data_IF_019403103611
#
_entry.id   IF_019403103611
#
_cell.length_a   1.000
_cell.length_b   1.000
_cell.length_c   1.000
_cell.angle_alpha   90.00
_cell.angle_beta   90.00
_cell.angle_gamma   90.00
#
_symmetry.space_group_name_H-M   'P 1'
#
loop_
_entity.id
_entity.type
_entity.pdbx_description
1 polymer ?
2 non-polymer ?
3 non-polymer ?
4 non-polymer ?
5 non-polymer ?
6 water ?
#
# COMPACT_ATOMS: atom_id res chain seq x y z
N UNK A 1 -22.90 -8.63 24.79
CA UNK A 1 -22.00 -7.81 25.65
C UNK A 1 -22.74 -6.56 26.17
N UNK A 2 -22.52 -6.19 27.44
CA UNK A 2 -23.01 -4.91 27.99
C UNK A 2 -22.70 -3.73 27.03
N UNK A 3 -21.53 -3.77 26.37
CA UNK A 3 -21.08 -2.67 25.49
C UNK A 3 -21.94 -2.51 24.23
N UNK A 4 -22.46 -3.64 23.71
CA UNK A 4 -23.27 -3.74 22.48
C UNK A 4 -24.79 -3.89 22.74
N UNK A 5 -25.23 -3.79 23.99
CA UNK A 5 -26.66 -3.93 24.37
C UNK A 5 -27.25 -2.54 24.64
N UNK A 6 -28.42 -2.25 24.06
CA UNK A 6 -29.05 -0.94 24.19
C UNK A 6 -29.85 -0.78 25.48
N UNK A 7 -29.46 0.18 26.34
CA UNK A 7 -30.20 0.55 27.54
C UNK A 7 -31.28 1.60 27.23
N UNK A 8 -30.95 2.55 26.36
CA UNK A 8 -31.88 3.59 25.90
C UNK A 8 -31.49 4.13 24.53
N UNK A 9 -32.51 4.42 23.72
CA UNK A 9 -32.35 5.09 22.47
C UNK A 9 -33.38 6.18 22.44
N UNK A 10 -32.98 7.33 21.93
CA UNK A 10 -33.80 8.54 21.98
C UNK A 10 -33.45 9.44 20.81
N UNK A 11 -34.45 10.12 20.24
CA UNK A 11 -34.19 11.17 19.24
C UNK A 11 -33.96 12.51 19.96
N UNK A 12 -32.91 13.24 19.57
CA UNK A 12 -32.54 14.52 20.19
C UNK A 12 -32.19 15.58 19.14
N UNK A 13 -32.07 16.84 19.58
CA UNK A 13 -31.62 17.95 18.74
C UNK A 13 -32.54 18.16 17.51
N UNK A 14 -33.79 18.55 17.77
CA UNK A 14 -34.80 18.66 16.71
C UNK A 14 -35.06 17.33 16.00
N UNK A 15 -34.84 16.21 16.71
CA UNK A 15 -34.91 14.84 16.17
C UNK A 15 -33.90 14.54 15.05
N UNK A 16 -32.85 15.36 14.95
CA UNK A 16 -31.82 15.19 13.95
C UNK A 16 -30.68 14.27 14.39
N UNK A 17 -30.70 13.80 15.65
CA UNK A 17 -29.70 12.83 16.16
C UNK A 17 -30.42 11.73 16.87
N UNK A 18 -29.85 10.53 16.85
CA UNK A 18 -30.25 9.48 17.76
C UNK A 18 -29.13 9.27 18.74
N UNK A 19 -29.48 9.23 20.02
CA UNK A 19 -28.52 8.91 21.06
C UNK A 19 -28.83 7.52 21.62
N UNK A 20 -27.80 6.68 21.67
CA UNK A 20 -27.87 5.38 22.34
C UNK A 20 -27.08 5.45 23.63
N UNK A 21 -27.72 5.04 24.73
CA UNK A 21 -27.04 4.77 25.97
C UNK A 21 -26.87 3.25 25.98
N UNK A 22 -25.62 2.79 25.98
CA UNK A 22 -25.30 1.37 26.08
C UNK A 22 -25.36 0.90 27.51
N UNK A 23 -25.40 -0.41 27.69
CA UNK A 23 -25.52 -0.93 29.06
C UNK A 23 -24.26 -0.67 29.88
N UNK A 24 -23.16 -0.33 29.22
CA UNK A 24 -21.94 0.05 29.93
C UNK A 24 -21.89 1.53 30.33
N UNK A 25 -22.97 2.25 30.03
CA UNK A 25 -23.17 3.66 30.38
C UNK A 25 -22.48 4.64 29.43
N UNK A 26 -21.81 4.11 28.41
CA UNK A 26 -21.30 4.95 27.33
C UNK A 26 -22.44 5.38 26.41
N UNK A 27 -22.27 6.53 25.77
CA UNK A 27 -23.30 7.09 24.93
C UNK A 27 -22.74 7.26 23.54
N UNK A 28 -23.57 7.06 22.53
CA UNK A 28 -23.16 7.19 21.13
C UNK A 28 -24.21 8.02 20.40
N UNK A 29 -23.78 8.81 19.41
CA UNK A 29 -24.65 9.69 18.67
C UNK A 29 -24.59 9.37 17.18
N UNK A 30 -25.76 9.34 16.54
CA UNK A 30 -25.87 8.96 15.17
C UNK A 30 -26.76 9.97 14.45
N UNK A 31 -26.21 10.73 13.49
CA UNK A 31 -27.07 11.70 12.77
C UNK A 31 -28.24 11.03 12.04
N UNK A 32 -29.42 11.64 12.15
CA UNK A 32 -30.58 11.14 11.45
C UNK A 32 -30.35 10.98 9.96
N UNK A 33 -29.67 11.92 9.33
CA UNK A 33 -29.46 11.82 7.87
C UNK A 33 -28.63 10.61 7.51
N UNK A 34 -27.63 10.29 8.35
CA UNK A 34 -26.80 9.09 8.17
C UNK A 34 -27.58 7.82 8.35
N UNK A 35 -28.40 7.73 9.40
CA UNK A 35 -29.27 6.57 9.58
C UNK A 35 -30.17 6.39 8.34
N UNK A 36 -30.82 7.45 7.88
CA UNK A 36 -31.72 7.31 6.73
C UNK A 36 -30.95 6.82 5.48
N UNK A 37 -29.80 7.45 5.25
CA UNK A 37 -28.92 7.12 4.12
C UNK A 37 -28.48 5.66 4.16
N UNK A 38 -28.41 5.10 5.37
CA UNK A 38 -27.94 3.73 5.58
C UNK A 38 -28.99 2.72 6.03
N UNK A 39 -30.24 3.05 5.75
CA UNK A 39 -31.34 2.11 5.97
C UNK A 39 -31.02 0.79 5.27
N UNK A 40 -31.05 -0.34 5.98
CA UNK A 40 -30.73 -1.63 5.36
C UNK A 40 -31.86 -2.40 4.70
N UNK A 41 -33.05 -1.78 4.55
CA UNK A 41 -34.17 -2.48 3.99
C UNK A 41 -33.93 -2.73 2.48
N UNK A 42 -34.76 -3.58 1.90
CA UNK A 42 -34.55 -4.04 0.54
C UNK A 42 -34.79 -2.94 -0.49
N UNK A 43 -35.55 -1.90 -0.13
CA UNK A 43 -35.69 -0.75 -1.05
C UNK A 43 -34.41 0.07 -1.14
N UNK A 44 -33.67 0.13 -0.03
CA UNK A 44 -32.57 1.05 0.12
C UNK A 44 -31.24 0.41 -0.08
N UNK A 45 -31.19 -0.92 0.02
CA UNK A 45 -29.93 -1.66 0.15
C UNK A 45 -30.01 -2.99 -0.52
N UNK A 46 -29.05 -3.28 -1.40
CA UNK A 46 -29.07 -4.51 -2.19
C UNK A 46 -28.22 -5.52 -1.45
N UNK A 47 -28.87 -6.46 -0.77
CA UNK A 47 -28.09 -7.34 0.10
C UNK A 47 -27.09 -8.25 -0.64
N UNK A 48 -27.43 -8.73 -1.83
CA UNK A 48 -26.53 -9.60 -2.56
C UNK A 48 -25.21 -8.88 -2.90
N UNK A 49 -25.28 -7.56 -3.06
CA UNK A 49 -24.10 -6.74 -3.38
C UNK A 49 -23.45 -6.04 -2.19
N UNK A 50 -24.11 -6.08 -1.04
CA UNK A 50 -23.78 -5.28 0.14
C UNK A 50 -23.55 -3.83 -0.30
N UNK A 51 -24.51 -3.29 -1.06
CA UNK A 51 -24.36 -1.95 -1.66
C UNK A 51 -25.65 -1.17 -1.48
N UNK A 52 -25.49 0.15 -1.43
CA UNK A 52 -26.62 1.09 -1.34
C UNK A 52 -27.33 1.27 -2.67
N UNK A 53 -28.64 1.08 -2.67
CA UNK A 53 -29.51 1.41 -3.80
C UNK A 53 -30.07 2.84 -3.66
N UNK A 54 -30.26 3.29 -2.41
CA UNK A 54 -30.83 4.61 -2.16
C UNK A 54 -30.00 5.67 -2.92
N UNK A 55 -30.69 6.57 -3.61
CA UNK A 55 -30.03 7.66 -4.35
C UNK A 55 -29.88 8.86 -3.43
N UNK A 56 -28.83 9.67 -3.65
CA UNK A 56 -28.76 10.97 -2.99
C UNK A 56 -30.03 11.81 -3.17
N UNK A 57 -30.61 11.72 -4.36
CA UNK A 57 -31.85 12.44 -4.69
C UNK A 57 -33.01 12.05 -3.79
N UNK A 58 -32.96 10.86 -3.20
CA UNK A 58 -34.01 10.39 -2.29
C UNK A 58 -33.84 10.91 -0.84
N UNK A 59 -32.67 11.45 -0.50
CA UNK A 59 -32.31 11.71 0.85
C UNK A 59 -32.62 13.17 1.21
N UNK A 60 -33.54 13.38 2.16
CA UNK A 60 -33.79 14.71 2.67
C UNK A 60 -32.69 15.02 3.71
N UNK A 61 -31.79 15.95 3.39
CA UNK A 61 -30.64 16.23 4.27
C UNK A 61 -31.02 16.89 5.59
N UNK A 62 -32.25 17.43 5.68
CA UNK A 62 -32.80 18.01 6.91
C UNK A 62 -33.70 17.05 7.72
N UNK A 63 -33.67 15.78 7.35
CA UNK A 63 -34.57 14.79 7.95
C UNK A 63 -34.32 14.66 9.45
N UNK A 64 -35.42 14.45 10.16
CA UNK A 64 -35.42 14.05 11.55
C UNK A 64 -36.21 12.75 11.73
N UNK A 65 -35.95 12.09 12.85
CA UNK A 65 -36.63 10.86 13.19
C UNK A 65 -38.05 11.23 13.58
N UNK A 66 -39.03 10.57 12.98
CA UNK A 66 -40.42 10.80 13.39
C UNK A 66 -40.81 10.00 14.64
N UNK A 67 -40.39 8.75 14.72
CA UNK A 67 -40.64 7.92 15.90
C UNK A 67 -39.57 6.86 16.03
N UNK A 68 -39.36 6.41 17.27
CA UNK A 68 -38.30 5.43 17.58
C UNK A 68 -38.80 4.56 18.73
N UNK A 69 -38.66 3.25 18.58
CA UNK A 69 -38.73 2.32 19.67
C UNK A 69 -37.48 1.43 19.58
N UNK A 70 -37.21 0.69 20.67
CA UNK A 70 -36.03 -0.15 20.74
C UNK A 70 -36.19 -1.31 21.69
N UNK A 71 -35.32 -2.28 21.54
CA UNK A 71 -35.14 -3.32 22.49
C UNK A 71 -33.63 -3.41 22.71
N UNK A 72 -33.17 -4.43 23.42
CA UNK A 72 -31.72 -4.54 23.69
C UNK A 72 -30.83 -4.70 22.47
N UNK A 73 -31.37 -5.18 21.35
CA UNK A 73 -30.57 -5.54 20.19
C UNK A 73 -30.85 -4.73 18.91
N UNK A 74 -31.91 -3.92 18.92
CA UNK A 74 -32.30 -3.20 17.71
C UNK A 74 -33.05 -1.91 18.01
N UNK A 75 -32.98 -1.00 17.06
CA UNK A 75 -33.78 0.21 17.03
C UNK A 75 -34.71 0.17 15.80
N UNK A 76 -35.94 0.66 15.97
CA UNK A 76 -36.96 0.62 14.94
C UNK A 76 -37.44 2.06 14.77
N UNK A 77 -37.26 2.62 13.57
CA UNK A 77 -37.47 4.03 13.35
C UNK A 77 -38.50 4.25 12.23
N UNK A 78 -39.42 5.18 12.48
CA UNK A 78 -40.27 5.72 11.44
C UNK A 78 -39.76 7.10 11.01
N UNK A 79 -39.85 7.34 9.71
CA UNK A 79 -39.44 8.59 9.10
C UNK A 79 -40.65 9.46 8.72
N UNK A 80 -40.46 10.77 8.56
CA UNK A 80 -41.58 11.66 8.26
C UNK A 80 -42.41 11.27 7.05
N UNK A 81 -41.75 10.71 6.02
CA UNK A 81 -42.44 10.28 4.80
C UNK A 81 -43.02 8.87 4.87
N UNK A 82 -43.03 8.31 6.06
CA UNK A 82 -43.55 6.98 6.39
C UNK A 82 -42.60 5.80 6.07
N UNK A 83 -41.40 6.10 5.59
CA UNK A 83 -40.42 5.06 5.42
C UNK A 83 -40.10 4.49 6.81
N UNK A 84 -39.69 3.23 6.81
CA UNK A 84 -39.48 2.51 8.07
C UNK A 84 -38.16 1.78 8.05
N UNK A 85 -37.38 1.91 9.11
CA UNK A 85 -36.03 1.33 9.16
C UNK A 85 -35.74 0.56 10.45
N UNK A 86 -34.94 -0.51 10.34
CA UNK A 86 -34.46 -1.25 11.54
C UNK A 86 -32.94 -1.28 11.54
N UNK A 87 -32.31 -0.95 12.68
CA UNK A 87 -30.84 -0.99 12.79
C UNK A 87 -30.45 -1.88 13.95
N UNK A 88 -29.43 -2.69 13.71
CA UNK A 88 -28.92 -3.62 14.70
C UNK A 88 -27.91 -2.93 15.62
N UNK A 89 -27.98 -3.27 16.91
CA UNK A 89 -27.11 -2.70 17.95
C UNK A 89 -25.61 -2.88 17.65
N UNK A 90 -25.21 -4.08 17.28
CA UNK A 90 -23.78 -4.33 17.01
C UNK A 90 -23.28 -3.53 15.80
N UNK A 91 -24.10 -3.47 14.75
CA UNK A 91 -23.82 -2.63 13.56
C UNK A 91 -23.65 -1.17 13.90
N UNK A 92 -24.57 -0.66 14.71
CA UNK A 92 -24.46 0.70 15.26
C UNK A 92 -23.19 0.89 16.11
N UNK A 93 -22.92 -0.04 17.02
CA UNK A 93 -21.79 0.10 17.93
C UNK A 93 -20.48 0.25 17.13
N UNK A 94 -20.31 -0.59 16.12
CA UNK A 94 -19.10 -0.61 15.30
C UNK A 94 -18.87 0.79 14.64
N UNK A 95 -19.97 1.44 14.28
CA UNK A 95 -19.98 2.65 13.44
C UNK A 95 -20.10 3.94 14.25
N UNK A 96 -19.97 3.81 15.57
CA UNK A 96 -20.04 4.95 16.48
C UNK A 96 -19.11 6.07 16.02
N UNK A 97 -19.62 7.28 15.98
CA UNK A 97 -18.86 8.45 15.50
C UNK A 97 -17.80 9.01 16.44
N UNK A 98 -17.65 8.46 17.65
CA UNK A 98 -16.56 8.89 18.51
C UNK A 98 -15.20 8.69 17.84
N UNK A 99 -14.26 9.56 18.17
CA UNK A 99 -12.91 9.46 17.61
C UNK A 99 -12.30 8.08 17.89
N UNK A 100 -12.42 7.60 19.13
CA UNK A 100 -11.84 6.29 19.48
C UNK A 100 -12.43 5.14 18.67
N UNK A 101 -13.74 5.13 18.48
CA UNK A 101 -14.41 4.07 17.72
C UNK A 101 -14.07 4.11 16.23
N UNK A 102 -14.10 5.31 15.67
CA UNK A 102 -13.74 5.47 14.26
C UNK A 102 -12.29 5.03 14.02
N UNK A 103 -11.37 5.38 14.92
CA UNK A 103 -9.96 5.07 14.74
C UNK A 103 -9.69 3.56 14.83
N UNK A 104 -10.39 2.93 15.77
CA UNK A 104 -10.30 1.50 15.90
C UNK A 104 -10.70 0.80 14.62
N UNK A 105 -11.84 1.20 14.07
CA UNK A 105 -12.36 0.62 12.84
C UNK A 105 -11.38 0.86 11.67
N UNK A 106 -10.85 2.07 11.57
CA UNK A 106 -9.84 2.36 10.51
C UNK A 106 -8.62 1.47 10.62
N UNK A 107 -8.11 1.20 11.84
CA UNK A 107 -6.99 0.30 12.03
C UNK A 107 -7.34 -1.11 11.51
N UNK A 108 -8.55 -1.57 11.81
CA UNK A 108 -9.02 -2.90 11.38
C UNK A 108 -9.12 -3.00 9.85
N UNK A 109 -9.54 -1.92 9.22
CA UNK A 109 -9.68 -1.88 7.75
C UNK A 109 -8.34 -1.78 7.03
N UNK A 110 -7.41 -0.98 7.56
CA UNK A 110 -6.23 -0.60 6.78
C UNK A 110 -4.87 -1.05 7.29
N UNK A 111 -4.86 -1.74 8.43
CA UNK A 111 -3.61 -2.34 8.99
C UNK A 111 -2.45 -1.30 8.97
N UNK A 112 -2.59 -0.17 9.67
CA UNK A 112 -1.56 0.84 9.56
C UNK A 112 -0.25 0.52 10.32
N UNK A 113 -0.23 -0.49 11.17
CA UNK A 113 0.97 -0.74 12.04
C UNK A 113 2.21 -0.78 11.15
N UNK A 114 3.25 -0.03 11.53
CA UNK A 114 4.44 0.08 10.70
C UNK A 114 5.66 -0.07 11.58
N UNK A 115 6.61 -0.95 11.23
CA UNK A 115 7.82 -1.07 12.00
C UNK A 115 8.94 -0.58 11.13
N UNK A 116 9.51 0.59 11.49
CA UNK A 116 10.63 1.15 10.75
C UNK A 116 11.90 0.38 11.08
N UNK A 117 12.83 0.36 10.15
CA UNK A 117 14.08 -0.37 10.31
C UNK A 117 15.25 0.24 9.53
N UNK A 118 16.44 -0.12 10.00
CA UNK A 118 17.70 0.21 9.34
C UNK A 118 18.54 -1.03 9.13
N UNK A 119 19.85 -0.87 9.25
CA UNK A 119 20.77 -1.98 9.02
C UNK A 119 20.60 -3.17 9.97
N UNK A 120 19.89 -2.99 11.11
CA UNK A 120 19.63 -4.06 12.08
C UNK A 120 18.51 -5.03 11.64
N UNK A 121 17.88 -4.75 10.52
CA UNK A 121 16.79 -5.59 10.01
C UNK A 121 17.08 -7.09 10.11
N UNK A 122 16.13 -7.81 10.71
CA UNK A 122 16.07 -9.28 10.68
C UNK A 122 15.08 -9.57 9.56
N UNK A 123 15.58 -9.96 8.38
CA UNK A 123 14.73 -10.12 7.19
C UNK A 123 13.65 -11.18 7.43
N UNK A 124 12.36 -10.79 7.41
CA UNK A 124 11.33 -11.80 7.67
C UNK A 124 11.38 -12.84 6.58
N UNK A 125 11.30 -14.11 6.96
CA UNK A 125 11.48 -15.21 6.00
C UNK A 125 10.45 -16.28 6.26
N UNK A 126 9.82 -16.73 5.17
CA UNK A 126 8.88 -17.83 5.23
C UNK A 126 9.14 -18.78 4.06
N UNK A 127 8.58 -19.98 4.17
CA UNK A 127 8.70 -20.96 3.10
C UNK A 127 7.65 -20.69 1.98
N UNK A 128 8.13 -20.73 0.74
CA UNK A 128 7.31 -20.48 -0.48
C UNK A 128 6.10 -21.38 -0.59
N UNK A 129 6.32 -22.70 -0.59
CA UNK A 129 5.22 -23.66 -0.69
C UNK A 129 4.28 -23.59 0.51
N UNK A 130 4.79 -23.29 1.70
CA UNK A 130 3.91 -23.09 2.87
C UNK A 130 2.92 -21.97 2.64
N UNK A 131 3.40 -20.85 2.08
CA UNK A 131 2.58 -19.67 1.82
C UNK A 131 1.54 -19.98 0.76
N UNK A 132 1.91 -20.76 -0.27
CA UNK A 132 0.92 -21.19 -1.29
C UNK A 132 -0.13 -22.11 -0.70
N UNK A 133 0.28 -23.01 0.20
CA UNK A 133 -0.63 -24.04 0.72
C UNK A 133 -1.52 -23.61 1.90
N UNK A 134 -0.97 -22.83 2.83
CA UNK A 134 -1.61 -22.66 4.12
C UNK A 134 -2.02 -21.20 4.36
N UNK A 135 -3.28 -20.99 4.75
CA UNK A 135 -3.73 -19.63 4.99
C UNK A 135 -3.00 -18.97 6.18
N UNK A 136 -2.63 -19.75 7.19
CA UNK A 136 -1.91 -19.18 8.32
C UNK A 136 -0.59 -18.55 7.83
N UNK A 137 0.07 -19.25 6.93
CA UNK A 137 1.34 -18.77 6.42
C UNK A 137 1.14 -17.60 5.44
N UNK A 138 0.12 -17.69 4.57
CA UNK A 138 -0.15 -16.58 3.66
C UNK A 138 -0.56 -15.30 4.42
N UNK A 139 -1.27 -15.47 5.52
CA UNK A 139 -1.61 -14.34 6.39
C UNK A 139 -0.37 -13.70 7.02
N UNK A 140 0.50 -14.51 7.59
CA UNK A 140 1.75 -13.99 8.12
C UNK A 140 2.53 -13.26 7.03
N UNK A 141 2.56 -13.85 5.83
CA UNK A 141 3.26 -13.23 4.69
C UNK A 141 2.76 -11.81 4.41
N UNK A 142 1.46 -11.66 4.16
CA UNK A 142 0.95 -10.36 3.76
C UNK A 142 0.92 -9.34 4.91
N UNK A 143 0.64 -9.82 6.11
CA UNK A 143 0.62 -8.93 7.27
C UNK A 143 2.04 -8.39 7.52
N UNK A 144 3.05 -9.22 7.33
CA UNK A 144 4.41 -8.80 7.53
C UNK A 144 4.87 -7.89 6.41
N UNK A 145 4.49 -8.20 5.18
CA UNK A 145 4.74 -7.33 4.05
C UNK A 145 4.24 -5.93 4.31
N UNK A 146 3.02 -5.82 4.81
CA UNK A 146 2.45 -4.51 5.14
C UNK A 146 3.18 -3.80 6.26
N UNK A 147 3.47 -4.52 7.34
CA UNK A 147 4.02 -3.88 8.54
C UNK A 147 5.51 -3.53 8.41
N UNK A 148 6.29 -4.50 7.94
CA UNK A 148 7.75 -4.37 7.82
C UNK A 148 8.19 -3.82 6.43
N UNK A 149 7.42 -4.17 5.38
CA UNK A 149 7.66 -3.72 4.03
C UNK A 149 8.39 -4.73 3.16
N UNK A 150 8.82 -5.84 3.75
CA UNK A 150 9.47 -6.88 2.98
C UNK A 150 9.35 -8.21 3.67
N UNK A 151 9.19 -9.27 2.84
CA UNK A 151 9.29 -10.64 3.27
C UNK A 151 10.05 -11.42 2.22
N UNK A 152 10.97 -12.26 2.68
CA UNK A 152 11.67 -13.18 1.81
C UNK A 152 11.00 -14.55 1.86
N UNK A 153 10.77 -15.14 0.71
CA UNK A 153 10.24 -16.46 0.66
C UNK A 153 11.34 -17.40 0.13
N UNK A 154 11.59 -18.47 0.85
CA UNK A 154 12.65 -19.41 0.48
C UNK A 154 12.04 -20.75 -0.01
N UNK A 155 12.85 -21.51 -0.73
CA UNK A 155 12.43 -22.81 -1.22
C UNK A 155 11.53 -22.78 -2.44
N UNK A 156 11.51 -21.68 -3.21
CA UNK A 156 10.86 -21.74 -4.52
C UNK A 156 11.74 -22.57 -5.51
N UNK A 157 11.22 -22.87 -6.69
CA UNK A 157 12.03 -23.57 -7.70
C UNK A 157 13.08 -22.59 -8.26
N UNK A 158 13.91 -23.10 -9.17
CA UNK A 158 14.84 -22.27 -9.92
C UNK A 158 14.37 -22.11 -11.37
N UNK A 159 13.05 -22.07 -11.59
CA UNK A 159 12.45 -21.99 -12.93
C UNK A 159 11.46 -20.83 -12.92
N UNK A 160 11.24 -20.18 -14.10
CA UNK A 160 10.20 -19.14 -14.18
C UNK A 160 8.82 -19.69 -13.78
N UNK A 161 7.88 -18.81 -13.46
CA UNK A 161 6.53 -19.21 -13.07
C UNK A 161 6.23 -19.13 -11.58
N UNK A 162 7.25 -18.83 -10.78
CA UNK A 162 7.04 -18.80 -9.33
C UNK A 162 6.31 -17.52 -8.90
N UNK A 163 6.72 -16.37 -9.40
CA UNK A 163 6.01 -15.14 -9.04
C UNK A 163 4.56 -15.13 -9.52
N UNK A 164 4.30 -15.77 -10.66
CA UNK A 164 2.92 -15.92 -11.14
C UNK A 164 2.05 -16.71 -10.15
N UNK A 165 2.60 -17.77 -9.52
CA UNK A 165 1.89 -18.48 -8.45
C UNK A 165 1.56 -17.56 -7.27
N UNK A 166 2.51 -16.73 -6.88
CA UNK A 166 2.24 -15.79 -5.79
C UNK A 166 1.18 -14.78 -6.18
N UNK A 167 1.21 -14.36 -7.45
CA UNK A 167 0.20 -13.47 -8.02
C UNK A 167 -1.20 -14.02 -7.89
N UNK A 168 -1.36 -15.29 -8.23
CA UNK A 168 -2.64 -15.96 -8.10
C UNK A 168 -3.04 -16.11 -6.64
N UNK A 169 -2.08 -16.38 -5.76
CA UNK A 169 -2.35 -16.49 -4.32
C UNK A 169 -2.91 -15.13 -3.83
N UNK A 170 -2.38 -14.02 -4.32
CA UNK A 170 -2.87 -12.70 -3.98
C UNK A 170 -4.21 -12.47 -4.65
N UNK A 171 -4.22 -12.56 -5.97
CA UNK A 171 -5.44 -12.42 -6.75
C UNK A 171 -5.06 -12.33 -8.22
N UNK A 172 -4.38 -11.25 -8.56
CA UNK A 172 -3.76 -11.09 -9.86
C UNK A 172 -2.63 -10.08 -9.80
N UNK A 173 -1.73 -10.24 -10.76
CA UNK A 173 -0.62 -9.34 -10.93
C UNK A 173 -1.02 -8.07 -11.70
N UNK A 174 -0.17 -7.06 -11.63
CA UNK A 174 -0.39 -5.76 -12.24
C UNK A 174 0.41 -5.68 -13.55
N UNK A 175 -0.28 -5.80 -14.66
CA UNK A 175 0.34 -5.71 -16.00
C UNK A 175 0.91 -4.34 -16.27
N UNK A 176 2.15 -4.33 -16.75
CA UNK A 176 2.77 -3.11 -17.24
C UNK A 176 3.39 -3.32 -18.65
N UNK A 177 3.97 -2.25 -19.19
CA UNK A 177 4.65 -2.33 -20.48
C UNK A 177 5.81 -3.33 -20.50
N UNK A 178 6.34 -3.71 -19.33
CA UNK A 178 7.45 -4.70 -19.29
C UNK A 178 6.92 -6.12 -19.20
N UNK A 179 5.58 -6.27 -19.17
CA UNK A 179 4.91 -7.57 -19.26
C UNK A 179 4.17 -7.99 -18.01
N UNK A 180 3.50 -9.15 -18.05
CA UNK A 180 2.89 -9.69 -16.85
C UNK A 180 3.96 -10.02 -15.82
N UNK A 181 5.04 -10.62 -16.30
CA UNK A 181 6.27 -10.81 -15.55
C UNK A 181 7.41 -10.39 -16.49
N UNK A 182 8.60 -10.19 -15.93
CA UNK A 182 9.74 -9.73 -16.69
C UNK A 182 11.04 -10.38 -16.18
N UNK A 183 12.01 -10.49 -17.09
CA UNK A 183 13.26 -11.21 -16.85
C UNK A 183 14.41 -10.21 -16.68
N UNK A 184 14.97 -10.15 -15.47
CA UNK A 184 16.08 -9.27 -15.19
C UNK A 184 17.35 -10.03 -15.53
N UNK A 185 17.90 -9.75 -16.69
CA UNK A 185 19.12 -10.36 -17.20
C UNK A 185 19.76 -9.34 -18.13
N UNK A 186 21.02 -9.56 -18.46
CA UNK A 186 21.75 -8.71 -19.41
C UNK A 186 21.21 -8.93 -20.82
N UNK A 187 20.77 -7.88 -21.49
CA UNK A 187 20.20 -7.99 -22.83
C UNK A 187 20.88 -7.06 -23.83
N UNK A 188 21.11 -7.58 -25.01
CA UNK A 188 21.58 -6.78 -26.15
C UNK A 188 20.54 -5.71 -26.46
N UNK A 189 21.00 -4.47 -26.69
CA UNK A 189 20.09 -3.36 -27.00
C UNK A 189 19.07 -3.21 -25.88
N UNK A 190 19.57 -3.23 -24.66
CA UNK A 190 18.69 -3.20 -23.49
C UNK A 190 17.75 -1.99 -23.50
N UNK A 191 16.47 -2.23 -23.23
CA UNK A 191 15.49 -1.16 -23.19
C UNK A 191 15.36 -0.52 -21.80
N UNK A 192 16.21 -0.94 -20.86
CA UNK A 192 16.12 -0.48 -19.49
C UNK A 192 17.46 -0.79 -18.79
N UNK A 193 17.95 0.10 -17.95
CA UNK A 193 19.25 -0.13 -17.26
C UNK A 193 19.23 -1.41 -16.41
N UNK A 194 18.04 -1.78 -15.93
CA UNK A 194 17.84 -3.06 -15.23
C UNK A 194 18.39 -4.27 -16.02
N UNK A 195 18.26 -4.23 -17.35
CA UNK A 195 18.59 -5.35 -18.21
C UNK A 195 20.03 -5.23 -18.72
N UNK A 196 20.95 -4.85 -17.82
CA UNK A 196 22.38 -4.76 -18.08
C UNK A 196 23.08 -5.32 -16.86
N UNK A 197 24.40 -5.33 -16.86
CA UNK A 197 25.16 -5.81 -15.68
C UNK A 197 25.58 -4.65 -14.72
N UNK A 198 25.08 -3.44 -14.96
CA UNK A 198 25.48 -2.27 -14.23
C UNK A 198 24.89 -2.26 -12.83
N UNK A 199 25.49 -1.45 -11.98
CA UNK A 199 24.94 -1.17 -10.64
C UNK A 199 23.61 -0.39 -10.73
N UNK A 200 22.64 -0.77 -9.93
CA UNK A 200 21.43 0.00 -9.74
C UNK A 200 21.54 0.57 -8.35
N UNK A 201 21.61 1.90 -8.27
CA UNK A 201 21.58 2.61 -7.01
C UNK A 201 20.17 2.49 -6.50
N UNK A 202 19.95 2.95 -5.27
CA UNK A 202 18.61 2.92 -4.67
C UNK A 202 17.56 3.60 -5.53
N UNK A 203 16.49 2.85 -5.78
CA UNK A 203 15.38 3.33 -6.57
C UNK A 203 14.09 2.66 -6.11
N UNK A 204 12.97 3.26 -6.48
CA UNK A 204 11.66 2.62 -6.56
C UNK A 204 11.44 2.26 -8.04
N UNK A 205 10.69 1.19 -8.32
CA UNK A 205 10.37 0.79 -9.66
C UNK A 205 9.22 1.62 -10.17
N UNK A 206 9.40 2.09 -11.39
CA UNK A 206 8.31 2.62 -12.21
C UNK A 206 7.70 3.97 -11.76
N UNK A 207 8.52 4.94 -11.33
CA UNK A 207 7.97 6.27 -11.13
C UNK A 207 7.54 6.92 -12.46
N UNK A 208 7.89 6.34 -13.61
CA UNK A 208 7.36 6.83 -14.89
C UNK A 208 5.85 6.65 -15.00
N UNK A 209 5.26 5.87 -14.10
CA UNK A 209 3.80 5.73 -14.06
C UNK A 209 3.21 6.65 -13.01
N UNK A 210 2.02 7.18 -13.28
CA UNK A 210 1.22 7.96 -12.31
C UNK A 210 0.99 7.18 -11.02
N UNK A 211 0.73 5.89 -11.21
CA UNK A 211 0.41 4.98 -10.10
C UNK A 211 1.46 3.89 -10.09
N UNK A 212 2.62 4.17 -9.49
CA UNK A 212 3.59 3.10 -9.52
C UNK A 212 3.13 1.81 -8.81
N UNK A 213 3.69 0.65 -9.23
CA UNK A 213 3.40 -0.61 -8.54
C UNK A 213 3.56 -0.50 -7.03
N UNK A 214 2.53 -0.95 -6.32
CA UNK A 214 2.60 -0.99 -4.85
C UNK A 214 3.53 -2.03 -4.28
N UNK A 215 3.47 -3.23 -4.86
CA UNK A 215 4.22 -4.39 -4.37
C UNK A 215 5.01 -5.00 -5.50
N UNK A 216 6.25 -5.32 -5.20
CA UNK A 216 7.14 -5.94 -6.16
C UNK A 216 7.50 -7.37 -5.69
N UNK A 217 7.54 -8.29 -6.62
CA UNK A 217 7.99 -9.66 -6.37
C UNK A 217 9.19 -9.95 -7.26
N UNK A 218 10.27 -10.42 -6.66
CA UNK A 218 11.52 -10.69 -7.40
C UNK A 218 12.06 -12.06 -6.99
N UNK A 219 12.12 -12.95 -7.97
CA UNK A 219 12.51 -14.32 -7.78
C UNK A 219 13.87 -14.57 -8.43
N UNK A 220 14.82 -15.07 -7.65
CA UNK A 220 16.12 -15.44 -8.16
C UNK A 220 16.12 -16.85 -8.80
N UNK A 221 16.32 -16.87 -10.11
CA UNK A 221 16.46 -18.11 -10.93
C UNK A 221 17.92 -18.50 -11.05
N UNK A 222 18.77 -17.53 -11.39
CA UNK A 222 20.23 -17.76 -11.49
C UNK A 222 20.93 -16.58 -10.83
N UNK A 223 21.96 -16.87 -10.04
CA UNK A 223 22.78 -15.82 -9.41
C UNK A 223 24.23 -15.95 -9.84
N UNK A 224 24.95 -14.82 -9.87
CA UNK A 224 26.34 -14.81 -10.28
C UNK A 224 27.21 -14.66 -9.03
N UNK A 225 28.42 -15.20 -9.08
CA UNK A 225 29.40 -14.98 -7.99
C UNK A 225 30.17 -13.68 -8.17
N UNK A 226 30.01 -13.00 -9.32
CA UNK A 226 30.88 -11.86 -9.62
C UNK A 226 30.37 -10.55 -9.07
N UNK A 227 29.18 -10.55 -8.53
CA UNK A 227 28.57 -9.36 -7.94
C UNK A 227 27.07 -9.63 -7.78
N UNK A 228 26.24 -8.61 -7.95
CA UNK A 228 24.80 -8.77 -7.96
C UNK A 228 24.11 -8.90 -6.62
N UNK A 229 24.79 -8.49 -5.55
CA UNK A 229 24.15 -8.43 -4.24
C UNK A 229 23.02 -7.40 -4.25
N UNK A 230 22.04 -7.64 -3.41
CA UNK A 230 20.86 -6.79 -3.27
C UNK A 230 21.08 -5.84 -2.08
N UNK A 231 20.47 -4.66 -2.17
CA UNK A 231 20.48 -3.70 -1.07
C UNK A 231 19.09 -3.10 -0.94
N UNK A 232 18.66 -2.85 0.30
CA UNK A 232 17.35 -2.25 0.52
C UNK A 232 17.50 -1.19 1.62
N UNK A 233 16.59 -0.24 1.61
CA UNK A 233 16.47 0.73 2.67
C UNK A 233 14.99 1.03 2.90
N UNK A 234 14.66 1.42 4.12
CA UNK A 234 13.30 1.80 4.49
C UNK A 234 13.10 3.28 4.18
N UNK A 235 12.47 3.60 3.05
CA UNK A 235 12.29 5.01 2.67
C UNK A 235 11.58 5.86 3.68
N UNK A 236 10.62 5.27 4.39
CA UNK A 236 9.88 6.04 5.38
C UNK A 236 10.78 6.42 6.55
N UNK A 237 11.68 5.50 6.94
CA UNK A 237 12.65 5.77 7.99
C UNK A 237 13.66 6.83 7.55
N UNK A 238 14.15 6.71 6.31
CA UNK A 238 15.08 7.70 5.74
C UNK A 238 14.42 9.09 5.66
N UNK A 239 13.17 9.14 5.25
CA UNK A 239 12.50 10.43 5.13
C UNK A 239 12.36 11.09 6.51
N UNK A 240 12.09 10.28 7.54
CA UNK A 240 11.99 10.81 8.89
C UNK A 240 13.34 11.43 9.29
N UNK A 241 14.42 10.72 8.99
CA UNK A 241 15.75 11.18 9.37
C UNK A 241 16.06 12.48 8.61
N UNK A 242 15.67 12.53 7.34
CA UNK A 242 15.95 13.70 6.46
C UNK A 242 15.23 14.94 6.95
N UNK A 243 13.96 14.77 7.31
CA UNK A 243 13.16 15.88 7.87
C UNK A 243 13.82 16.46 9.11
N UNK A 244 14.32 15.58 9.99
CA UNK A 244 14.99 16.03 11.21
C UNK A 244 16.36 16.69 10.92
N UNK A 245 17.19 16.04 10.12
CA UNK A 245 18.56 16.48 9.86
C UNK A 245 18.63 17.65 8.89
N UNK A 246 17.73 17.66 7.90
CA UNK A 246 17.77 18.67 6.84
C UNK A 246 16.38 19.04 6.39
N UNK A 247 15.71 19.87 7.17
CA UNK A 247 14.33 20.19 6.84
C UNK A 247 14.19 20.90 5.49
N UNK A 248 15.18 21.72 5.12
CA UNK A 248 15.22 22.36 3.79
C UNK A 248 15.21 21.32 2.66
N UNK A 249 16.08 20.34 2.75
CA UNK A 249 16.11 19.28 1.73
C UNK A 249 14.80 18.51 1.70
N UNK A 250 14.26 18.19 2.88
CA UNK A 250 12.94 17.54 2.96
C UNK A 250 11.84 18.37 2.30
N UNK A 251 11.79 19.67 2.58
CA UNK A 251 10.75 20.51 1.97
C UNK A 251 10.89 20.54 0.45
N UNK A 252 12.13 20.67 -0.04
CA UNK A 252 12.31 20.68 -1.51
C UNK A 252 11.84 19.37 -2.16
N UNK A 253 12.27 18.24 -1.60
CA UNK A 253 11.94 16.97 -2.21
C UNK A 253 10.48 16.60 -2.05
N UNK A 254 9.82 17.11 -1.01
CA UNK A 254 8.40 16.84 -0.81
C UNK A 254 7.47 17.85 -1.47
N UNK A 255 8.04 18.81 -2.20
CA UNK A 255 7.21 19.82 -2.90
C UNK A 255 7.51 19.96 -4.43
N UNK A 256 8.64 19.44 -4.89
CA UNK A 256 9.13 19.69 -6.26
C UNK A 256 8.68 18.57 -7.19
N UNK A 257 7.93 18.90 -8.25
CA UNK A 257 7.54 17.86 -9.19
C UNK A 257 8.69 17.62 -10.16
N UNK A 258 9.15 16.39 -10.16
CA UNK A 258 10.17 15.87 -11.05
C UNK A 258 9.51 15.08 -12.17
N UNK A 259 10.01 15.26 -13.40
CA UNK A 259 9.47 14.58 -14.58
C UNK A 259 10.21 13.25 -14.75
N UNK A 260 9.47 12.18 -15.03
CA UNK A 260 10.01 10.83 -15.32
C UNK A 260 9.52 10.43 -16.72
N UNK A 261 10.32 9.58 -17.36
CA UNK A 261 10.13 9.19 -18.75
C UNK A 261 10.53 7.76 -18.96
N UNK A 262 9.86 7.10 -19.88
CA UNK A 262 10.30 5.78 -20.34
C UNK A 262 9.79 5.59 -21.77
N UNK A 263 10.70 5.42 -22.73
CA UNK A 263 10.36 5.28 -24.13
C UNK A 263 11.07 4.06 -24.69
N UNK A 264 10.30 3.20 -25.34
CA UNK A 264 10.87 2.02 -25.97
C UNK A 264 9.82 0.99 -26.29
N UNK A 265 10.26 -0.26 -26.38
CA UNK A 265 9.37 -1.31 -26.84
C UNK A 265 9.58 -2.53 -25.96
N UNK A 266 8.50 -3.07 -25.44
CA UNK A 266 8.62 -4.37 -24.74
C UNK A 266 7.33 -5.20 -24.93
N UNK A 267 6.41 -5.19 -23.98
CA UNK A 267 5.08 -5.80 -24.21
C UNK A 267 4.39 -5.23 -25.46
N UNK A 268 4.48 -3.91 -25.59
CA UNK A 268 4.15 -3.21 -26.81
C UNK A 268 5.04 -1.98 -26.83
N UNK A 269 4.89 -1.14 -27.83
CA UNK A 269 5.66 0.12 -27.92
C UNK A 269 5.07 1.12 -26.95
N UNK A 270 5.92 1.90 -26.31
CA UNK A 270 5.50 2.82 -25.24
C UNK A 270 6.30 4.11 -25.26
N UNK A 271 5.63 5.18 -24.83
CA UNK A 271 6.20 6.49 -24.69
C UNK A 271 5.51 7.09 -23.43
N UNK A 272 6.16 6.95 -22.31
CA UNK A 272 5.53 7.17 -21.00
C UNK A 272 6.17 8.42 -20.33
N UNK A 273 5.33 9.28 -19.78
CA UNK A 273 5.77 10.45 -19.04
C UNK A 273 4.93 10.59 -17.79
N UNK A 274 5.59 11.01 -16.71
CA UNK A 274 4.87 11.36 -15.50
C UNK A 274 5.53 12.53 -14.80
N UNK A 275 4.86 13.01 -13.75
CA UNK A 275 5.46 13.95 -12.80
C UNK A 275 5.16 13.46 -11.40
N UNK A 276 6.18 13.46 -10.52
CA UNK A 276 5.98 13.10 -9.10
C UNK A 276 6.90 13.96 -8.26
N UNK A 277 6.42 14.21 -7.05
CA UNK A 277 7.28 14.65 -5.96
C UNK A 277 8.05 13.40 -5.48
N UNK A 278 9.36 13.49 -5.31
CA UNK A 278 10.14 12.35 -4.84
C UNK A 278 9.63 11.84 -3.52
N UNK A 279 9.32 12.75 -2.62
CA UNK A 279 8.76 12.44 -1.30
C UNK A 279 7.29 12.92 -1.36
N UNK A 280 6.36 11.98 -1.39
CA UNK A 280 4.97 12.28 -1.58
C UNK A 280 4.23 12.16 -0.25
N UNK A 281 3.68 13.28 0.22
CA UNK A 281 3.01 13.39 1.52
C UNK A 281 1.51 13.32 1.33
N UNK A 282 0.82 12.76 2.29
CA UNK A 282 -0.64 12.91 2.31
C UNK A 282 -1.05 14.30 2.86
N UNK A 283 -2.36 14.54 2.98
CA UNK A 283 -2.84 15.85 3.37
C UNK A 283 -2.48 16.18 4.83
N UNK A 284 -2.10 15.19 5.63
CA UNK A 284 -1.63 15.48 7.01
C UNK A 284 -0.10 15.58 7.12
N UNK A 285 0.61 15.58 6.00
CA UNK A 285 2.08 15.67 6.04
C UNK A 285 2.86 14.38 6.26
N UNK A 286 2.19 13.23 6.19
CA UNK A 286 2.84 11.94 6.40
C UNK A 286 3.31 11.41 5.09
N UNK A 287 4.52 10.89 5.03
CA UNK A 287 5.03 10.32 3.79
C UNK A 287 4.25 9.06 3.48
N UNK A 288 3.67 9.00 2.28
CA UNK A 288 2.93 7.82 1.80
C UNK A 288 3.59 7.08 0.66
N UNK A 289 4.46 7.75 -0.09
CA UNK A 289 5.15 7.10 -1.19
C UNK A 289 6.43 7.84 -1.52
N UNK A 290 7.45 7.10 -1.87
CA UNK A 290 8.63 7.63 -2.51
C UNK A 290 8.58 7.27 -3.99
N UNK A 291 8.91 8.25 -4.82
CA UNK A 291 8.89 8.11 -6.27
C UNK A 291 10.28 8.46 -6.80
N UNK A 292 11.17 7.49 -6.93
CA UNK A 292 12.51 7.84 -7.39
C UNK A 292 13.26 6.74 -8.06
N UNK A 293 13.58 6.94 -9.34
CA UNK A 293 14.49 6.08 -10.05
C UNK A 293 15.41 7.01 -10.87
N UNK A 294 16.69 7.03 -10.55
CA UNK A 294 17.60 7.97 -11.21
C UNK A 294 17.75 7.68 -12.69
N UNK A 295 17.53 6.43 -13.11
CA UNK A 295 17.64 6.05 -14.52
C UNK A 295 16.56 6.70 -15.35
N UNK A 296 15.34 6.79 -14.79
CA UNK A 296 14.15 7.20 -15.56
C UNK A 296 13.72 8.63 -15.28
N UNK A 297 14.43 9.31 -14.40
CA UNK A 297 14.26 10.76 -14.26
C UNK A 297 14.61 11.44 -15.60
N UNK A 298 13.72 12.30 -16.11
CA UNK A 298 13.88 12.85 -17.46
C UNK A 298 15.04 13.87 -17.47
N UNK A 299 15.55 14.13 -18.65
CA UNK A 299 16.43 15.25 -18.92
C UNK A 299 15.64 16.57 -18.82
N UNK A 300 14.38 16.51 -19.23
CA UNK A 300 13.39 17.59 -19.01
C UNK A 300 13.21 17.81 -17.51
N UNK A 301 13.40 19.03 -17.03
CA UNK A 301 13.22 19.33 -15.60
C UNK A 301 12.45 20.65 -15.50
N UNK A 302 11.21 20.56 -15.06
CA UNK A 302 10.25 21.62 -15.19
C UNK A 302 10.21 22.46 -13.92
N UNK A 303 11.30 23.17 -13.67
CA UNK A 303 11.39 24.14 -12.59
C UNK A 303 12.15 25.40 -13.07
N UNK A 304 11.95 26.54 -12.38
CA UNK A 304 12.75 27.72 -12.71
C UNK A 304 14.23 27.47 -12.47
N UNK A 305 15.05 28.18 -13.22
CA UNK A 305 16.49 27.91 -13.21
C UNK A 305 17.08 27.95 -11.78
N UNK A 306 16.59 28.87 -10.95
CA UNK A 306 17.19 29.10 -9.65
C UNK A 306 16.85 28.03 -8.62
N UNK A 307 15.89 27.18 -8.94
CA UNK A 307 15.54 26.08 -8.06
C UNK A 307 16.24 24.78 -8.44
N UNK A 308 17.00 24.80 -9.53
CA UNK A 308 17.63 23.56 -10.04
C UNK A 308 18.76 23.06 -9.13
N UNK A 309 19.75 23.90 -8.84
CA UNK A 309 20.88 23.43 -8.09
C UNK A 309 20.48 23.04 -6.67
N UNK A 310 19.61 23.83 -6.02
CA UNK A 310 19.14 23.40 -4.68
C UNK A 310 18.40 22.07 -4.69
N UNK A 311 17.68 21.77 -5.75
CA UNK A 311 17.06 20.45 -5.89
C UNK A 311 18.10 19.35 -5.87
N UNK A 312 19.11 19.50 -6.71
CA UNK A 312 20.16 18.44 -6.73
C UNK A 312 20.87 18.32 -5.39
N UNK A 313 21.11 19.44 -4.72
CA UNK A 313 21.76 19.42 -3.40
C UNK A 313 20.90 18.63 -2.43
N UNK A 314 19.58 18.85 -2.49
CA UNK A 314 18.63 18.10 -1.64
C UNK A 314 18.61 16.60 -1.95
N UNK A 315 18.56 16.27 -3.21
CA UNK A 315 18.57 14.90 -3.70
C UNK A 315 19.82 14.16 -3.23
N UNK A 316 20.98 14.83 -3.26
CA UNK A 316 22.21 14.22 -2.85
C UNK A 316 22.17 13.92 -1.38
N UNK A 317 21.60 14.82 -0.59
CA UNK A 317 21.51 14.58 0.86
C UNK A 317 20.65 13.33 1.12
N UNK A 318 19.54 13.21 0.38
CA UNK A 318 18.65 12.07 0.50
C UNK A 318 19.36 10.76 0.13
N UNK A 319 20.06 10.76 -1.00
CA UNK A 319 20.77 9.57 -1.45
C UNK A 319 21.88 9.20 -0.49
N UNK A 320 22.60 10.19 0.01
CA UNK A 320 23.65 9.93 0.98
C UNK A 320 23.10 9.27 2.24
N UNK A 321 21.90 9.70 2.67
CA UNK A 321 21.29 9.13 3.89
C UNK A 321 20.90 7.67 3.64
N UNK A 322 20.40 7.37 2.44
CA UNK A 322 20.03 6.02 2.05
C UNK A 322 21.26 5.11 2.05
N UNK A 323 22.40 5.66 1.66
CA UNK A 323 23.64 4.89 1.57
C UNK A 323 24.34 4.70 2.88
N UNK A 324 23.91 5.40 3.89
CA UNK A 324 24.57 5.36 5.16
C UNK A 324 24.52 3.95 5.74
N UNK A 325 25.61 3.52 6.37
CA UNK A 325 25.70 2.16 6.93
C UNK A 325 24.58 1.85 7.96
N UNK A 326 24.07 2.84 8.68
CA UNK A 326 22.93 2.60 9.62
C UNK A 326 21.59 2.37 8.89
N UNK A 327 21.48 2.81 7.65
CA UNK A 327 20.21 2.74 6.93
C UNK A 327 20.04 1.47 6.10
N UNK A 328 21.08 1.04 5.43
CA UNK A 328 20.88 0.01 4.42
C UNK A 328 21.11 -1.39 4.97
N UNK A 329 20.39 -2.32 4.35
CA UNK A 329 20.48 -3.73 4.64
C UNK A 329 20.91 -4.40 3.35
N UNK A 330 22.01 -5.17 3.41
CA UNK A 330 22.58 -5.82 2.23
C UNK A 330 22.44 -7.33 2.36
N UNK A 331 22.20 -7.98 1.24
CA UNK A 331 22.05 -9.45 1.22
C UNK A 331 22.25 -9.92 -0.18
N UNK A 332 22.38 -11.21 -0.35
CA UNK A 332 22.57 -11.77 -1.66
C UNK A 332 21.52 -12.84 -1.90
N UNK A 333 20.74 -12.68 -2.96
CA UNK A 333 19.73 -13.69 -3.32
C UNK A 333 20.39 -14.94 -3.88
N UNK A 334 19.88 -16.10 -3.46
CA UNK A 334 20.20 -17.40 -4.05
C UNK A 334 19.04 -17.94 -4.88
N UNK A 335 19.35 -18.85 -5.84
CA UNK A 335 18.27 -19.50 -6.58
C UNK A 335 17.22 -20.11 -5.66
N UNK A 336 15.97 -19.82 -5.95
CA UNK A 336 14.86 -20.30 -5.11
C UNK A 336 14.37 -19.26 -4.13
N UNK A 337 15.12 -18.19 -3.92
CA UNK A 337 14.64 -17.06 -3.10
C UNK A 337 13.68 -16.17 -3.87
N UNK A 338 12.64 -15.69 -3.19
CA UNK A 338 11.79 -14.64 -3.69
C UNK A 338 11.73 -13.56 -2.64
N UNK A 339 11.94 -12.30 -3.04
CA UNK A 339 11.64 -11.21 -2.13
C UNK A 339 10.35 -10.54 -2.61
N UNK A 340 9.49 -10.20 -1.64
CA UNK A 340 8.26 -9.54 -1.93
C UNK A 340 8.26 -8.29 -1.03
N UNK A 341 8.06 -7.13 -1.62
CA UNK A 341 8.30 -5.88 -0.90
C UNK A 341 7.42 -4.71 -1.32
N UNK A 342 7.26 -3.75 -0.41
CA UNK A 342 6.48 -2.53 -0.62
C UNK A 342 7.31 -1.53 -1.46
N UNK A 343 6.93 -1.43 -2.72
CA UNK A 343 7.63 -0.57 -3.70
C UNK A 343 7.30 0.92 -3.56
N UNK A 344 6.36 1.25 -2.69
CA UNK A 344 6.08 2.64 -2.34
C UNK A 344 6.95 3.11 -1.19
N UNK A 345 7.41 2.18 -0.38
CA UNK A 345 8.14 2.54 0.83
C UNK A 345 9.62 2.21 0.75
N UNK A 346 9.97 1.00 0.35
CA UNK A 346 11.38 0.66 0.27
C UNK A 346 11.98 1.24 -0.97
N UNK A 347 13.28 1.51 -0.91
CA UNK A 347 14.09 1.62 -2.15
C UNK A 347 15.04 0.42 -2.16
N UNK A 348 15.38 0.00 -3.35
CA UNK A 348 16.19 -1.22 -3.57
C UNK A 348 17.23 -0.95 -4.63
N UNK A 349 18.25 -1.79 -4.62
CA UNK A 349 19.34 -1.64 -5.56
C UNK A 349 20.09 -2.94 -5.74
N UNK A 350 21.05 -2.91 -6.65
CA UNK A 350 21.88 -4.07 -6.85
C UNK A 350 23.30 -3.67 -7.26
N UNK A 351 24.25 -4.48 -6.84
CA UNK A 351 25.65 -4.25 -7.18
C UNK A 351 25.90 -4.71 -8.61
N UNK A 352 26.86 -4.08 -9.26
CA UNK A 352 27.21 -4.49 -10.60
C UNK A 352 27.82 -5.88 -10.63
N UNK A 353 27.82 -6.49 -11.80
CA UNK A 353 28.42 -7.81 -11.91
C UNK A 353 29.01 -7.91 -13.28
N UNK A 354 29.66 -9.03 -13.59
CA UNK A 354 30.43 -9.12 -14.83
C UNK A 354 29.58 -9.76 -15.92
N UNK A 355 29.59 -9.14 -17.11
CA UNK A 355 29.00 -9.75 -18.32
C UNK A 355 29.77 -10.98 -18.80
N UNK A 356 29.07 -11.86 -19.50
CA UNK A 356 29.74 -13.03 -20.11
C UNK A 356 28.97 -13.48 -21.32
N UNK A 357 29.39 -14.59 -21.90
CA UNK A 357 28.87 -15.04 -23.17
C UNK A 357 27.50 -15.72 -23.02
N UNK A 358 27.23 -16.38 -21.89
CA UNK A 358 25.84 -16.76 -21.59
C UNK A 358 25.41 -16.09 -20.31
N UNK A 359 24.17 -16.30 -19.97
CA UNK A 359 23.50 -15.59 -18.90
C UNK A 359 23.97 -16.18 -17.55
N UNK A 360 24.55 -15.35 -16.69
CA UNK A 360 25.09 -15.79 -15.39
C UNK A 360 24.15 -15.40 -14.28
N UNK A 361 23.12 -14.62 -14.60
CA UNK A 361 22.23 -14.03 -13.60
C UNK A 361 20.88 -13.74 -14.24
N UNK A 362 19.82 -14.16 -13.55
CA UNK A 362 18.45 -14.13 -14.05
C UNK A 362 17.49 -14.05 -12.86
N UNK A 363 16.77 -12.93 -12.75
CA UNK A 363 15.65 -12.82 -11.86
C UNK A 363 14.35 -12.72 -12.69
N UNK A 364 13.25 -13.27 -12.15
CA UNK A 364 11.93 -12.97 -12.68
C UNK A 364 11.15 -12.11 -11.70
N UNK A 365 10.63 -10.99 -12.21
CA UNK A 365 9.90 -10.04 -11.40
C UNK A 365 8.48 -9.81 -11.86
N UNK A 366 7.66 -9.28 -10.96
CA UNK A 366 6.29 -8.92 -11.28
C UNK A 366 5.84 -7.92 -10.24
N UNK A 367 4.70 -7.33 -10.50
CA UNK A 367 4.10 -6.33 -9.62
C UNK A 367 2.68 -6.71 -9.23
N UNK A 368 2.25 -6.14 -8.12
CA UNK A 368 0.87 -6.20 -7.72
C UNK A 368 0.44 -4.86 -7.12
N UNK A 369 -0.85 -4.61 -7.22
CA UNK A 369 -1.44 -3.39 -6.65
C UNK A 369 -1.73 -3.56 -5.16
N UNK A 370 -1.45 -2.54 -4.35
CA UNK A 370 -1.73 -2.64 -2.92
C UNK A 370 -3.19 -2.94 -2.60
N UNK A 371 -4.11 -2.48 -3.43
CA UNK A 371 -5.51 -2.78 -3.16
C UNK A 371 -5.83 -4.22 -3.32
N UNK A 372 -5.14 -4.88 -4.26
CA UNK A 372 -5.31 -6.32 -4.48
C UNK A 372 -4.72 -7.11 -3.30
N UNK A 373 -3.56 -6.63 -2.83
CA UNK A 373 -2.87 -7.26 -1.71
C UNK A 373 -3.66 -7.10 -0.41
N UNK A 374 -4.16 -5.89 -0.17
CA UNK A 374 -4.92 -5.60 1.05
C UNK A 374 -6.23 -6.36 1.09
N UNK A 375 -6.87 -6.50 -0.08
CA UNK A 375 -8.09 -7.33 -0.18
C UNK A 375 -7.82 -8.77 0.32
N UNK A 376 -6.75 -9.37 -0.18
CA UNK A 376 -6.38 -10.74 0.21
C UNK A 376 -6.07 -10.78 1.70
N UNK A 377 -5.39 -9.77 2.20
CA UNK A 377 -5.02 -9.71 3.61
C UNK A 377 -6.27 -9.66 4.45
N UNK A 378 -7.25 -8.83 4.09
CA UNK A 378 -8.50 -8.79 4.84
C UNK A 378 -9.20 -10.15 4.88
N UNK A 379 -9.25 -10.83 3.74
CA UNK A 379 -9.89 -12.11 3.64
C UNK A 379 -9.15 -13.17 4.45
N UNK A 380 -7.83 -13.17 4.35
CA UNK A 380 -7.03 -14.15 5.07
C UNK A 380 -7.18 -13.98 6.60
N UNK A 381 -7.21 -12.72 7.05
CA UNK A 381 -7.35 -12.42 8.47
C UNK A 381 -8.64 -13.00 8.99
N UNK A 382 -9.72 -12.81 8.25
CA UNK A 382 -11.01 -13.35 8.64
C UNK A 382 -11.01 -14.88 8.65
N UNK A 383 -10.42 -15.50 7.63
CA UNK A 383 -10.35 -16.98 7.56
C UNK A 383 -9.51 -17.52 8.74
N UNK A 384 -8.35 -16.92 9.01
CA UNK A 384 -7.44 -17.40 10.07
C UNK A 384 -7.98 -17.13 11.49
N UNK A 385 -8.63 -15.97 11.69
CA UNK A 385 -9.31 -15.66 12.95
C UNK A 385 -10.67 -16.37 13.11
N UNK A 386 -11.31 -16.75 12.00
CA UNK A 386 -12.49 -17.66 12.03
C UNK A 386 -12.04 -19.11 11.96
#
# INVERSE_FOLDING_TARGET
>A
SMACTIQKAEALDGAHLMQILWYDEEESLYPAVWLRDNCPCSDCYLDSAKARKLLVEALDVNIGIKGLIFDRKKVYITWPDEHYSEFQADWLKKRCFSKQARAKLQRELFFPECQYWGSELQLPTLDFEDVLRYDEHAYKWLSTLKKVGIVRLTGASDKPGEVSKLGKRMGFLYLTFYGHTWQVQDKIDANNVAYTTGKLSFHTDYPALHHPPGVQLLHCIKQTVTGGDSEIVDGFNVCQKLKKNNPQAFQILSSTFVDFTDIGVDYCDFSVQSKHKIIELDDKGQVVRINFNNATRDTIFDVPVERVQPFYAALKEFVDLMNSKESKFTFKMNPGDVITFDNWRLLHGRRSYEAGTEISRHLEGAYADWDVVMSRLRILRQRVENGN
#
